data_IF_405058556540
#
_entry.id   IF_405058556540
#
_cell.length_a   1.000
_cell.length_b   1.000
_cell.length_c   1.000
_cell.angle_alpha   90.00
_cell.angle_beta   90.00
_cell.angle_gamma   90.00
#
_symmetry.space_group_name_H-M   'P 1'
#
loop_
_entity.id
_entity.type
_entity.pdbx_description
1 polymer ?
#
# COMPACT_ATOMS: atom_id res chain seq x y z
N UNK A 1 18.65 12.34 -11.55
CA UNK A 1 17.97 11.57 -13.11
C UNK A 1 17.37 10.57 -13.13
N UNK A 2 16.42 9.88 -12.41
CA UNK A 2 15.37 8.79 -12.54
C UNK A 2 14.31 8.49 -11.51
N UNK A 3 13.29 9.78 -11.98
CA UNK A 3 12.28 9.87 -10.95
C UNK A 3 11.11 9.42 -11.79
N UNK A 4 11.30 8.43 -13.46
CA UNK A 4 10.24 7.86 -13.95
C UNK A 4 9.79 6.23 -13.45
N UNK A 5 10.38 5.86 -12.93
CA UNK A 5 10.37 4.11 -12.13
C UNK A 5 9.49 4.34 -10.96
N UNK A 6 9.13 5.77 -10.19
CA UNK A 6 8.56 6.12 -8.90
C UNK A 6 6.53 5.81 -9.78
N UNK A 7 6.77 6.09 -11.08
CA UNK A 7 5.08 6.13 -11.65
C UNK A 7 4.85 4.44 -11.79
N UNK A 8 5.60 3.77 -11.83
CA UNK A 8 5.07 2.05 -11.89
C UNK A 8 4.19 1.51 -11.24
N UNK A 9 3.98 2.51 -10.08
CA UNK A 9 2.62 2.23 -8.99
C UNK A 9 1.29 2.83 -9.43
N UNK A 10 1.35 3.90 -10.35
CA UNK A 10 0.34 4.38 -10.51
C UNK A 10 -0.65 3.18 -11.96
N UNK A 11 0.28 2.59 -12.67
CA UNK A 11 -0.82 1.60 -13.29
C UNK A 11 -1.71 0.67 -12.42
N UNK A 12 -1.07 -0.03 -11.56
CA UNK A 12 -1.31 -0.62 -10.66
C UNK A 12 -2.97 -0.28 -9.90
N UNK A 13 -2.52 0.95 -8.94
CA UNK A 13 -3.70 1.53 -8.45
C UNK A 13 -5.12 1.67 -9.50
N UNK A 14 -5.30 2.07 -11.01
CA UNK A 14 -6.03 2.27 -11.62
C UNK A 14 -6.56 1.46 -12.14
N UNK A 15 -5.58 0.14 -12.21
CA UNK A 15 -6.33 -1.43 -12.41
C UNK A 15 -7.28 -1.97 -11.05
N UNK A 16 -6.44 -1.82 -9.91
CA UNK A 16 -7.24 -2.10 -8.93
C UNK A 16 -8.19 -1.02 -8.33
N UNK A 17 -8.36 0.02 -8.65
CA UNK A 17 -9.48 1.03 -8.21
C UNK A 17 -10.32 0.62 -9.43
N UNK A 18 -10.13 -0.26 -10.48
CA UNK A 18 -11.46 -0.36 -11.72
C UNK A 18 -11.67 -1.68 -10.88
N UNK A 19 -10.91 -2.60 -10.49
CA UNK A 19 -11.55 -4.10 -10.02
C UNK A 19 -12.11 -3.42 -8.48
N UNK A 20 -12.31 -2.28 -7.95
CA UNK A 20 -13.09 -2.21 -7.09
C UNK A 20 -14.30 -2.79 -6.92
N UNK A 21 -15.11 -2.03 -7.90
CA UNK A 21 -16.50 -2.49 -8.10
C UNK A 21 -16.72 -4.18 -8.18
N UNK A 22 -15.74 -5.07 -8.89
CA UNK A 22 -15.58 -6.38 -8.91
C UNK A 22 -15.83 -6.85 -7.60
N UNK A 23 -14.76 -6.13 -6.71
CA UNK A 23 -14.19 -6.55 -5.57
C UNK A 23 -15.88 -6.76 -5.12
N UNK A 24 -16.32 -5.26 -5.02
CA UNK A 24 -17.77 -5.10 -3.97
C UNK A 24 -18.75 -5.99 -4.53
N UNK A 25 -18.93 -6.66 -5.71
CA UNK A 25 -19.81 -7.55 -6.11
C UNK A 25 -19.59 -8.73 -5.59
N UNK A 26 -18.37 -9.18 -5.36
CA UNK A 26 -17.99 -10.74 -5.03
C UNK A 26 -18.34 -10.62 -3.35
N UNK A 27 -18.00 -9.39 -2.78
CA UNK A 27 -18.19 -9.65 -1.27
C UNK A 27 -19.50 -9.45 -0.73
N UNK A 28 -20.58 -8.47 -2.06
CA UNK A 28 -21.93 -8.63 -1.53
C UNK A 28 -22.75 -9.94 -1.86
N UNK A 29 -22.55 -10.83 -3.00
CA UNK A 29 -23.41 -11.57 -3.62
C UNK A 29 -22.32 -12.88 -3.26
N UNK A 30 -20.70 -13.25 -3.04
CA UNK A 30 -20.28 -14.45 -2.60
C UNK A 30 -18.99 -14.49 -1.35
N UNK A 31 -19.69 -13.66 -0.46
CA UNK A 31 -18.23 -13.51 0.05
C UNK A 31 -17.44 -14.42 0.83
N UNK A 32 -17.69 -14.99 1.09
CA UNK A 32 -16.98 -16.75 1.30
C UNK A 32 -15.69 -16.82 0.59
N UNK A 33 -16.40 -16.29 -0.60
CA UNK A 33 -15.24 -16.61 -1.60
C UNK A 33 -14.13 -15.42 -2.35
N UNK A 34 -13.90 -14.22 -1.01
CA UNK A 34 -13.38 -13.52 -2.04
C UNK A 34 -11.98 -13.48 -1.65
N UNK A 35 -11.86 -13.66 -0.49
CA UNK A 35 -10.41 -13.83 0.17
C UNK A 35 -10.08 -15.43 -0.81
N UNK A 36 -10.60 -16.37 -0.27
CA UNK A 36 -10.16 -17.39 -1.28
C UNK A 36 -9.34 -17.60 -2.82
N UNK A 37 -10.52 -16.62 -3.49
CA UNK A 37 -10.05 -16.38 -4.69
C UNK A 37 -9.46 -15.41 -5.16
N UNK A 38 -9.15 -14.37 -4.40
CA UNK A 38 -8.01 -13.56 -4.18
C UNK A 38 -6.79 -14.40 -4.27
N UNK A 39 -6.16 -15.20 -3.02
CA UNK A 39 -5.40 -15.75 -2.53
C UNK A 39 -4.98 -17.17 -3.88
N UNK A 40 -5.85 -17.66 -4.60
CA UNK A 40 -5.82 -18.63 -5.52
C UNK A 40 -4.75 -17.71 -6.86
N UNK A 41 -5.60 -16.92 -7.09
CA UNK A 41 -5.08 -16.07 -8.08
C UNK A 41 -3.68 -15.31 -8.10
N UNK A 42 -3.27 -15.09 -6.52
CA UNK A 42 -2.13 -14.59 -6.02
C UNK A 42 -0.98 -16.28 -6.21
N UNK A 43 -1.02 -16.99 -5.93
CA UNK A 43 -0.69 -18.23 -5.50
C UNK A 43 -0.27 -18.87 -7.03
N UNK A 44 -1.59 -18.73 -7.68
CA UNK A 44 -1.02 -19.20 -9.14
C UNK A 44 -0.03 -18.16 -10.30
N UNK A 45 -0.29 -16.99 -9.54
CA UNK A 45 0.96 -16.28 -10.15
C UNK A 45 2.10 -16.53 -9.93
N UNK A 46 2.52 -16.80 -8.53
CA UNK A 46 3.71 -17.34 -8.02
C UNK A 46 4.27 -18.66 -8.13
N UNK A 47 3.17 -19.72 -8.57
CA UNK A 47 3.86 -21.12 -9.07
C UNK A 47 3.81 -21.18 -10.44
N UNK A 48 3.42 -20.24 -11.21
CA UNK A 48 3.26 -19.40 -12.83
C UNK A 48 3.68 -18.01 -13.09
N UNK A 49 4.45 -17.66 -12.95
CA UNK A 49 5.16 -16.52 -13.09
C UNK A 49 4.55 -15.75 -13.96
N UNK A 50 3.16 -15.82 -14.00
CA UNK A 50 2.36 -14.23 -15.30
C UNK A 50 2.10 -12.86 -14.49
N UNK A 51 2.54 -11.94 -15.45
CA UNK A 51 2.46 -11.33 -14.91
C UNK A 51 2.08 -10.32 -16.23
N UNK A 52 1.11 -8.79 -16.21
CA UNK A 52 0.90 -7.98 -17.50
C UNK A 52 2.36 -7.34 -18.36
N UNK A 53 1.95 -7.78 -19.62
CA UNK A 53 3.24 -7.17 -20.36
C UNK A 53 3.16 -5.66 -20.14
N UNK A 54 4.62 -5.14 -20.71
CA UNK A 54 4.65 -3.68 -20.95
C UNK A 54 4.41 -3.33 -22.22
N UNK A 55 4.02 -2.03 -22.71
CA UNK A 55 4.07 -1.52 -23.99
C UNK A 55 4.09 0.09 -23.91
N UNK A 56 4.80 0.73 -24.86
CA UNK A 56 4.98 -0.17 -26.15
C UNK A 56 6.71 -0.54 -26.19
N UNK A 57 7.37 -0.31 -24.94
CA UNK A 57 8.67 -0.82 -24.72
C UNK A 57 8.43 -2.48 -24.23
N UNK A 58 8.95 -3.31 -24.87
CA UNK A 58 8.86 -5.00 -23.87
C UNK A 58 9.52 -5.38 -22.80
N UNK A 59 8.58 -5.66 -22.01
CA UNK A 59 9.20 -6.38 -20.39
C UNK A 59 8.01 -6.38 -19.80
N UNK A 60 8.06 -6.81 -18.54
CA UNK A 60 6.73 -6.58 -17.56
C UNK A 60 6.61 -6.12 -16.60
N UNK A 61 5.27 -5.52 -16.30
CA UNK A 61 4.80 -4.59 -15.21
C UNK A 61 5.76 -4.97 -13.96
N UNK A 62 6.32 -3.41 -13.20
CA UNK A 62 7.19 -3.84 -11.72
C UNK A 62 6.59 -4.23 -10.78
N UNK A 63 5.08 -3.66 -10.79
CA UNK A 63 4.24 -3.77 -10.16
C UNK A 63 3.32 -5.50 -10.57
N UNK A 64 3.12 -6.36 -10.28
CA UNK A 64 2.22 -7.31 -10.52
C UNK A 64 0.77 -7.32 -10.28
N UNK A 65 -0.15 -6.61 -10.61
CA UNK A 65 -1.67 -7.05 -10.64
C UNK A 65 -2.20 -7.47 -9.82
N UNK A 66 -1.68 -9.20 -10.40
CA UNK A 66 -2.67 -10.46 -9.76
C UNK A 66 -2.16 -10.97 -8.33
N UNK A 67 -0.82 -10.62 -8.55
CA UNK A 67 -0.50 -9.95 -6.94
C UNK A 67 -0.88 -9.20 -5.97
N UNK A 68 -0.47 -8.15 -6.33
CA UNK A 68 -0.51 -6.69 -5.61
C UNK A 68 -1.86 -6.59 -5.21
N UNK A 69 -3.31 -7.19 -6.21
CA UNK A 69 -4.43 -7.47 -5.42
C UNK A 69 -5.00 -7.79 -4.33
N UNK A 70 -3.73 -8.96 -3.62
CA UNK A 70 -3.84 -9.68 -2.32
C UNK A 70 -3.99 -8.90 -1.16
N UNK A 71 -3.31 -7.68 -1.48
CA UNK A 71 -3.17 -7.24 -0.14
C UNK A 71 -4.52 -5.85 0.02
N UNK A 72 -4.79 -5.79 -1.00
CA UNK A 72 -6.25 -4.79 -1.06
C UNK A 72 -7.59 -5.44 -1.09
N UNK A 73 -7.83 -6.86 -1.03
CA UNK A 73 -8.68 -7.97 -1.14
C UNK A 73 -8.46 -7.70 0.41
N UNK A 74 -7.11 -8.91 1.00
CA UNK A 74 -7.14 -8.92 2.77
C UNK A 74 -7.43 -7.07 3.22
N UNK A 75 -7.00 -6.40 2.88
CA UNK A 75 -7.14 -4.88 3.86
C UNK A 75 -8.52 -4.69 3.67
N UNK A 76 -9.51 -4.70 2.72
CA UNK A 76 -10.57 -4.73 2.71
C UNK A 76 -11.58 -5.81 3.16
N UNK A 77 -11.19 -7.14 2.99
CA UNK A 77 -12.00 -7.72 4.13
C UNK A 77 -11.49 -7.83 5.56
N UNK A 78 -10.33 -7.37 6.27
CA UNK A 78 -9.66 -7.12 7.50
C UNK A 78 -10.44 -5.43 8.05
N UNK A 79 -11.25 -5.16 6.96
CA UNK A 79 -11.70 -3.42 7.94
C UNK A 79 -13.37 -3.72 8.28
N UNK A 80 -13.80 -4.80 8.13
CA UNK A 80 -15.33 -5.56 8.21
C UNK A 80 -15.04 -5.75 9.24
N UNK A 81 -16.30 -5.23 10.18
CA UNK A 81 -16.42 -5.72 11.41
C UNK A 81 -17.15 -6.85 11.57
N UNK A 82 -17.26 -7.96 10.42
CA UNK A 82 -18.08 -9.57 10.62
C UNK A 82 -16.68 -10.22 9.59
N UNK A 83 -17.14 -11.74 9.67
CA UNK A 83 -16.51 -12.55 9.24
C UNK A 83 -15.13 -12.66 9.45
N UNK A 84 -14.05 -12.71 8.45
CA UNK A 84 -12.64 -12.75 8.96
C UNK A 84 -12.29 -11.48 9.24
N UNK A 85 -12.34 -10.03 8.88
CA UNK A 85 -12.25 -9.00 9.91
C UNK A 85 -12.66 -9.28 11.74
N UNK A 86 -13.87 -10.04 11.71
CA UNK A 86 -14.10 -10.09 13.14
C UNK A 86 -13.25 -10.88 14.05
N UNK A 87 -12.94 -12.15 13.03
CA UNK A 87 -12.44 -13.44 13.63
C UNK A 87 -10.71 -12.39 13.89
N UNK A 88 -10.39 -12.06 13.10
CA UNK A 88 -8.73 -11.46 13.38
C UNK A 88 -8.57 -10.39 14.47
N UNK A 89 -10.28 -9.28 14.75
CA UNK A 89 -10.19 -8.64 15.62
C UNK A 89 -9.82 -9.56 16.99
N UNK A 90 -11.04 -10.22 17.10
CA UNK A 90 -11.04 -11.27 18.17
C UNK A 90 -9.63 -12.11 18.80
N UNK A 91 -8.80 -12.17 17.63
CA UNK A 91 -7.47 -12.95 17.87
C UNK A 91 -6.45 -12.51 17.95
N UNK A 92 -6.48 -10.71 17.92
CA UNK A 92 -5.40 -10.01 17.67
C UNK A 92 -4.43 -10.07 18.65
N UNK A 93 -4.52 -10.22 19.86
CA UNK A 93 -3.38 -10.48 21.10
C UNK A 93 -2.86 -11.35 20.65
N UNK A 94 -3.35 -12.63 19.98
CA UNK A 94 -2.55 -13.68 19.78
C UNK A 94 -1.63 -13.59 18.26
N UNK A 95 -2.57 -12.72 17.67
CA UNK A 95 -2.06 -12.14 16.08
C UNK A 95 -0.57 -11.33 16.21
N UNK A 96 -0.95 -10.17 17.42
CA UNK A 96 0.78 -9.42 18.14
C UNK A 96 1.75 -10.01 18.35
N UNK A 97 1.43 -11.59 19.43
CA UNK A 97 2.67 -12.01 19.93
C UNK A 97 3.28 -12.92 18.84
N UNK A 98 2.50 -13.09 17.61
CA UNK A 98 3.35 -14.30 16.35
C UNK A 98 4.07 -12.75 15.41
N UNK A 99 3.15 -12.15 15.05
CA UNK A 99 3.66 -10.76 14.93
C UNK A 99 5.15 -10.24 15.21
N UNK A 100 5.14 -9.84 16.12
CA UNK A 100 6.75 -9.18 16.77
C UNK A 100 7.77 -10.00 16.38
N UNK A 101 7.71 -11.71 16.69
CA UNK A 101 9.29 -11.68 16.41
C UNK A 101 9.28 -12.10 14.94
N UNK A 102 8.22 -12.40 14.07
CA UNK A 102 8.32 -12.20 12.34
C UNK A 102 8.59 -10.78 11.84
N UNK A 103 8.47 -9.35 12.34
CA UNK A 103 8.49 -8.20 12.15
C UNK A 103 10.63 -8.47 12.44
N UNK A 104 10.83 -8.57 14.02
CA UNK A 104 11.85 -8.82 14.12
C UNK A 104 13.01 -9.22 13.58
N UNK A 105 12.76 -10.60 12.98
CA UNK A 105 13.48 -11.40 12.45
C UNK A 105 14.05 -11.08 10.97
N UNK A 106 12.57 -10.76 10.15
CA UNK A 106 12.20 -9.77 9.27
C UNK A 106 13.65 -8.53 8.97
N UNK A 107 13.18 -8.00 9.63
CA UNK A 107 14.45 -6.35 10.31
C UNK A 107 15.63 -6.84 10.25
N UNK A 108 16.13 -7.93 10.97
CA UNK A 108 17.51 -8.46 11.31
C UNK A 108 17.78 -9.30 9.86
N UNK A 109 17.27 -10.05 8.72
CA UNK A 109 17.19 -10.43 7.78
C UNK A 109 17.89 -9.79 6.82
N UNK A 110 17.23 -8.68 6.89
CA UNK A 110 17.31 -7.76 6.03
C UNK A 110 18.62 -6.59 6.37
N UNK A 111 18.73 -6.11 7.47
CA UNK A 111 20.11 -5.48 8.32
C UNK A 111 21.28 -5.95 8.08
N UNK A 112 21.35 -7.56 7.98
CA UNK A 112 22.27 -8.23 7.83
C UNK A 112 22.90 -9.03 6.16
N UNK A 113 21.39 -8.44 5.61
CA UNK A 113 20.94 -8.71 3.78
C UNK A 113 21.63 -10.39 3.98
N UNK A 114 20.88 -11.50 4.93
CA UNK A 114 20.92 -12.55 5.19
C UNK A 114 19.63 -13.09 4.70
N UNK A 115 19.59 -13.01 3.11
CA UNK A 115 18.53 -13.66 2.00
C UNK A 115 19.56 -14.81 1.21
N UNK A 116 18.86 -16.30 1.25
CA UNK A 116 18.56 -17.62 0.96
C UNK A 116 19.77 -17.25 -0.49
N UNK A 117 20.46 -17.94 -0.87
CA UNK A 117 20.69 -18.10 -2.65
C UNK A 117 19.67 -18.80 -3.61
N UNK A 118 19.53 -17.53 -4.23
CA UNK A 118 18.23 -17.62 -4.88
C UNK A 118 18.42 -19.06 -5.83
N UNK A 119 19.62 -19.43 -5.87
CA UNK A 119 19.91 -20.68 -6.92
C UNK A 119 19.54 -21.91 -5.89
N UNK A 120 19.37 -21.78 -4.61
CA UNK A 120 19.44 -23.08 -3.79
C UNK A 120 18.11 -22.97 -3.28
N UNK A 121 17.02 -22.26 -3.55
CA UNK A 121 16.10 -22.39 -3.67
C UNK A 121 15.00 -23.53 -4.06
N UNK A 122 14.01 -24.20 -3.24
CA UNK A 122 12.93 -25.05 -4.08
C UNK A 122 11.86 -24.06 -4.80
N UNK A 123 11.88 -25.29 -5.78
CA UNK A 123 11.07 -24.50 -6.85
C UNK A 123 9.37 -24.59 -6.35
N UNK A 124 8.23 -23.44 -6.49
CA UNK A 124 8.98 -22.46 -7.15
C UNK A 124 9.24 -21.35 -5.77
N UNK A 125 10.27 -21.11 -7.17
CA UNK A 125 11.25 -19.55 -5.97
C UNK A 125 10.41 -18.96 -5.71
N UNK A 126 9.69 -18.40 -6.22
CA UNK A 126 8.51 -16.74 -5.39
C UNK A 126 8.22 -16.92 -4.72
N UNK A 127 7.91 -18.58 -4.17
CA UNK A 127 7.30 -18.33 -3.19
C UNK A 127 8.00 -17.72 -1.96
N UNK A 128 9.70 -18.52 -1.76
CA UNK A 128 11.13 -18.23 -1.12
C UNK A 128 11.59 -17.06 -1.21
N UNK A 129 11.71 -16.05 -2.26
CA UNK A 129 12.39 -15.39 -2.94
C UNK A 129 12.13 -14.20 -2.27
N UNK A 130 12.93 -12.79 -1.81
CA UNK A 130 12.46 -11.30 -1.67
C UNK A 130 11.75 -10.27 -2.81
N UNK A 131 10.84 -10.57 -3.66
CA UNK A 131 10.49 -9.95 -4.84
C UNK A 131 9.85 -8.89 -4.60
N UNK A 132 9.75 -7.95 -4.73
CA UNK A 132 8.92 -6.51 -4.81
C UNK A 132 7.99 -6.88 -5.62
N UNK A 133 8.24 -7.17 -7.15
CA UNK A 133 7.11 -7.34 -8.16
C UNK A 133 5.95 -8.11 -8.44
N UNK A 134 6.03 -9.48 -7.63
CA UNK A 134 5.20 -10.64 -7.34
C UNK A 134 4.80 -10.26 -5.88
N UNK A 135 5.20 -9.58 -5.30
CA UNK A 135 5.07 -9.17 -3.59
C UNK A 135 4.73 -10.84 -2.76
N UNK A 136 6.22 -11.29 -3.29
CA UNK A 136 6.18 -12.59 -2.47
C UNK A 136 5.39 -12.53 -1.14
N UNK A 137 5.32 -13.65 -0.81
CA UNK A 137 4.86 -14.26 0.58
C UNK A 137 5.49 -13.91 1.57
N UNK A 138 7.05 -13.76 1.62
CA UNK A 138 7.47 -13.28 2.53
C UNK A 138 7.26 -11.43 3.05
N UNK A 139 7.32 -10.90 2.06
CA UNK A 139 6.88 -9.38 2.04
C UNK A 139 5.33 -9.30 2.68
N UNK A 140 4.44 -10.46 1.62
CA UNK A 140 2.94 -9.98 2.20
C UNK A 140 3.20 -10.38 3.49
N UNK A 141 3.68 -11.10 4.40
CA UNK A 141 3.56 -11.81 5.96
C UNK A 141 4.30 -10.63 6.50
N UNK A 142 5.46 -10.34 6.18
CA UNK A 142 6.41 -8.86 6.80
C UNK A 142 5.02 -7.58 7.33
N UNK A 143 4.45 -7.51 6.01
CA UNK A 143 3.40 -6.27 5.91
C UNK A 143 2.43 -6.43 6.54
N UNK A 144 1.82 -7.55 6.76
CA UNK A 144 0.29 -7.75 7.87
C UNK A 144 1.07 -7.81 9.18
N UNK A 145 2.34 -8.70 9.28
CA UNK A 145 2.83 -8.53 10.83
C UNK A 145 2.86 -7.49 11.15
N UNK A 146 3.70 -6.63 10.56
CA UNK A 146 4.21 -5.02 10.79
C UNK A 146 2.39 -3.87 11.02
N UNK A 147 1.56 -4.11 10.25
CA UNK A 147 0.31 -3.67 10.58
C UNK A 147 -0.16 -4.11 11.96
N UNK A 148 -0.20 -5.62 12.57
CA UNK A 148 -0.55 -5.81 13.55
C UNK A 148 -0.07 -5.64 15.12
N UNK A 149 1.55 -5.45 14.54
CA UNK A 149 2.13 -4.11 15.73
C UNK A 149 2.12 -3.17 15.53
N UNK A 150 1.99 -2.94 14.57
CA UNK A 150 1.57 -1.26 14.96
C UNK A 150 0.18 -0.69 14.88
N UNK A 151 -0.90 -1.92 15.54
CA UNK A 151 -2.02 -2.03 16.02
C UNK A 151 -2.02 -1.33 17.24
N UNK A 152 -0.73 -2.25 17.64
CA UNK A 152 -0.75 -2.33 19.04
C UNK A 152 -0.39 -0.71 19.79
N UNK A 153 0.61 -0.26 18.89
CA UNK A 153 1.73 0.95 19.29
C UNK A 153 1.05 2.20 18.82
N UNK A 154 -0.02 2.31 18.07
CA UNK A 154 -1.07 3.51 17.51
C UNK A 154 -1.98 3.61 18.88
N UNK A 155 -2.76 3.16 19.89
CA UNK A 155 -2.97 3.62 20.91
C UNK A 155 -2.00 4.67 21.67
N UNK A 156 -1.28 4.30 21.75
CA UNK A 156 -0.20 4.88 23.04
C UNK A 156 0.53 5.94 22.56
N UNK A 157 0.96 6.41 21.21
CA UNK A 157 1.78 7.70 20.96
C UNK A 157 0.59 8.42 20.39
N UNK A 158 -0.64 7.68 19.59
CA UNK A 158 -1.40 9.03 18.72
C UNK A 158 -1.84 10.17 19.73
N UNK A 159 -2.25 9.53 21.24
CA UNK A 159 -2.45 10.40 21.90
C UNK A 159 -1.72 11.86 22.44
N UNK A 160 -0.60 11.30 22.17
CA UNK A 160 0.83 12.76 22.41
C UNK A 160 1.06 13.28 21.02
N UNK A 161 0.92 13.12 20.28
CA UNK A 161 0.47 13.97 18.86
C UNK A 161 -0.79 13.79 17.81
N UNK A 162 -1.77 14.32 18.23
CA UNK A 162 -3.00 13.98 17.70
C UNK A 162 -2.82 14.74 16.30
N UNK A 163 -2.21 16.18 16.06
CA UNK A 163 -2.04 16.45 15.22
C UNK A 163 -1.37 15.91 14.05
N UNK A 164 -0.40 15.53 14.42
CA UNK A 164 0.48 14.95 13.26
C UNK A 164 -0.02 13.57 12.78
N UNK A 165 -0.81 12.53 13.91
CA UNK A 165 -1.75 11.18 13.71
C UNK A 165 -2.33 11.51 12.46
N UNK A 166 -3.59 12.89 13.16
CA UNK A 166 -4.76 12.92 11.90
C UNK A 166 -4.14 13.25 10.65
N UNK A 167 -2.93 14.68 10.53
CA UNK A 167 -2.39 15.10 9.35
C UNK A 167 -2.13 13.27 8.25
N UNK A 168 -1.24 12.71 9.34
CA UNK A 168 -0.39 11.43 8.16
C UNK A 168 -1.70 10.67 8.28
N UNK A 169 -2.96 10.21 8.71
CA UNK A 169 -4.32 10.00 8.40
C UNK A 169 -5.16 10.31 7.14
N UNK A 170 -4.81 11.80 7.33
CA UNK A 170 -5.48 12.49 6.39
C UNK A 170 -4.70 11.57 4.88
N UNK A 171 -3.77 11.72 5.19
CA UNK A 171 -2.35 11.51 3.29
C UNK A 171 -2.93 10.48 3.45
N UNK A 172 -2.70 9.45 4.14
CA UNK A 172 -3.30 8.15 3.80
C UNK A 172 -4.63 7.33 3.15
N UNK A 173 -5.97 8.18 3.61
CA UNK A 173 -6.55 8.19 3.56
C UNK A 173 -6.96 8.33 2.02
N UNK A 174 -6.36 9.28 1.38
CA UNK A 174 -6.82 9.99 -0.05
C UNK A 174 -4.86 9.78 -0.58
N UNK A 175 -4.54 8.59 -0.82
CA UNK A 175 -3.09 8.11 -0.59
C UNK A 175 -2.67 7.95 -2.36
N UNK A 176 -3.67 8.17 -3.40
CA UNK A 176 -4.00 7.67 -4.81
C UNK A 176 -3.60 9.33 -4.81
N UNK A 177 -4.72 10.61 -4.52
CA UNK A 177 -5.02 11.94 -4.87
C UNK A 177 -3.33 13.06 -4.28
N UNK A 178 -3.16 12.34 -3.17
CA UNK A 178 -1.80 12.86 -2.49
C UNK A 178 -0.43 12.49 -3.84
N UNK A 179 -0.52 11.11 -3.77
CA UNK A 179 0.40 10.88 -4.32
C UNK A 179 0.66 11.25 -6.18
N UNK A 180 -0.57 11.45 -6.58
CA UNK A 180 -0.50 12.21 -7.95
C UNK A 180 -0.05 13.72 -7.77
N UNK A 181 0.15 14.40 -6.57
CA UNK A 181 -0.01 15.54 -6.60
C UNK A 181 1.80 15.76 -6.14
N UNK A 182 2.13 15.11 -5.03
CA UNK A 182 3.43 15.05 -4.72
C UNK A 182 4.26 14.47 -5.66
N UNK A 183 3.85 13.73 -6.56
CA UNK A 183 4.85 13.40 -8.20
C UNK A 183 5.19 14.77 -8.92
N UNK A 184 4.00 14.97 -9.05
CA UNK A 184 3.98 16.73 -9.67
C UNK A 184 5.27 17.66 -8.87
N UNK A 185 4.68 17.90 -8.09
CA UNK A 185 5.50 18.67 -7.08
C UNK A 185 6.97 18.19 -7.04
N UNK A 186 7.32 16.88 -6.91
CA UNK A 186 8.67 16.61 -6.96
C UNK A 186 9.28 16.72 -8.10
N UNK A 187 8.89 16.68 -9.23
CA UNK A 187 9.56 17.68 -10.40
C UNK A 187 9.37 18.45 -10.25
N UNK A 188 8.55 19.82 -10.13
CA UNK A 188 8.43 21.03 -10.03
C UNK A 188 9.50 20.98 -8.90
N UNK A 189 9.89 20.64 -7.79
CA UNK A 189 10.81 21.00 -6.54
C UNK A 189 11.79 20.58 -7.27
N UNK A 190 12.48 19.69 -8.18
CA UNK A 190 13.75 19.69 -8.93
C UNK A 190 13.96 20.60 -10.17
N UNK A 191 12.70 20.92 -10.85
CA UNK A 191 13.27 22.14 -11.48
C UNK A 191 13.67 23.50 -10.50
N UNK A 192 13.16 24.08 -9.38
CA UNK A 192 13.52 24.99 -8.69
C UNK A 192 14.99 24.69 -8.77
N UNK A 193 15.57 23.35 -8.08
CA UNK A 193 16.28 23.58 -7.46
C UNK A 193 17.87 23.11 -8.49
N UNK A 194 17.13 22.90 -9.63
CA UNK A 194 18.00 22.87 -10.68
C UNK A 194 18.62 24.44 -11.06
N UNK A 195 17.16 25.15 -10.80
CA UNK A 195 17.18 27.07 -11.48
C UNK A 195 18.24 27.72 -10.54
N UNK A 196 17.61 27.53 -9.23
CA UNK A 196 18.26 28.21 -7.86
C UNK A 196 19.82 27.55 -7.19
N UNK A 197 20.11 26.37 -7.88
CA UNK A 197 21.68 25.70 -6.84
C UNK A 197 21.00 25.85 -5.87
N UNK A 198 21.04 24.19 -5.59
CA UNK A 198 20.32 23.38 -4.43
C UNK A 198 20.79 24.02 -2.97
N UNK A 199 20.38 24.80 -2.19
CA UNK A 199 20.73 25.57 -1.12
C UNK A 199 19.72 25.03 0.16
N UNK A 200 20.08 24.79 1.65
CA UNK A 200 19.30 24.67 2.28
C UNK A 200 18.13 25.20 2.38
N UNK A 201 17.98 26.90 1.92
CA UNK A 201 16.92 27.99 2.19
C UNK A 201 16.19 27.12 0.91
N UNK A 202 16.34 27.05 -0.44
CA UNK A 202 15.37 26.56 -1.54
C UNK A 202 15.27 24.92 -1.11
N UNK A 203 15.76 24.39 -0.60
CA UNK A 203 15.08 22.58 0.10
C UNK A 203 14.12 22.56 0.87
N UNK A 204 14.54 23.95 2.22
CA UNK A 204 13.12 23.94 3.09
C UNK A 204 11.94 24.47 2.38
N UNK A 205 12.10 25.52 2.02
CA UNK A 205 10.92 25.99 1.28
C UNK A 205 10.09 25.21 0.45
N UNK A 206 11.07 24.45 -0.42
CA UNK A 206 10.27 23.23 -1.29
C UNK A 206 9.47 22.10 -0.35
N UNK A 207 10.14 21.82 0.89
CA UNK A 207 9.51 20.81 1.77
C UNK A 207 8.81 21.03 2.34
N UNK A 208 8.80 22.70 2.78
CA UNK A 208 7.45 22.78 3.83
C UNK A 208 6.72 23.50 2.78
N UNK A 209 6.64 24.08 1.41
CA UNK A 209 5.12 24.37 0.45
C UNK A 209 4.74 22.47 0.36
N UNK A 210 5.17 21.90 -0.14
CA UNK A 210 5.44 20.49 -0.14
C UNK A 210 4.38 20.03 0.61
N UNK A 211 4.27 19.95 1.42
CA UNK A 211 3.62 19.70 2.66
C UNK A 211 2.57 19.98 2.77
N UNK A 212 2.61 21.39 2.50
CA UNK A 212 1.33 22.23 3.18
C UNK A 212 0.64 22.13 1.97
N UNK A 213 1.00 21.91 0.16
CA UNK A 213 0.10 21.30 -0.78
C UNK A 213 -0.42 20.05 -0.80
N UNK A 214 0.12 19.08 0.36
CA UNK A 214 -0.22 17.70 0.33
C UNK A 214 -1.13 18.06 1.39
N UNK A 215 -1.17 18.32 2.46
CA UNK A 215 -2.07 18.76 2.99
C UNK A 215 -3.34 19.34 2.60
N UNK A 216 -3.38 20.13 2.30
CA UNK A 216 -4.17 21.13 1.39
C UNK A 216 -5.10 19.86 0.31
N UNK A 217 -4.56 18.88 -0.94
CA UNK A 217 -5.09 17.97 -1.17
C UNK A 217 -5.42 17.04 -0.66
N UNK A 218 -4.96 16.44 0.77
CA UNK A 218 -6.06 15.14 1.64
C UNK A 218 -7.25 16.13 1.98
N UNK A 219 -7.10 17.70 2.79
CA UNK A 219 -8.48 18.09 3.16
C UNK A 219 -9.28 18.33 1.88
N UNK A 220 -9.06 19.40 0.68
CA UNK A 220 -10.10 19.09 -0.02
C UNK A 220 -10.57 17.91 -0.73
N UNK A 221 -10.35 16.65 -0.72
CA UNK A 221 -10.27 15.57 -1.34
C UNK A 221 -11.63 15.20 -0.14
N UNK A 222 -11.24 15.27 0.89
CA UNK A 222 -11.83 14.67 2.19
C UNK A 222 -13.53 15.83 1.95
N UNK A 223 -13.36 16.87 1.75
CA UNK A 223 -14.66 17.74 1.61
C UNK A 223 -15.37 17.79 0.87
N UNK A 224 -14.96 17.34 -0.52
CA UNK A 224 -15.94 16.90 -1.55
C UNK A 224 -16.55 15.55 -1.10
N UNK A 225 -16.02 14.79 -0.15
CA UNK A 225 -16.55 13.38 -0.12
C UNK A 225 -17.43 13.43 1.00
N UNK A 226 -17.49 14.54 2.44
CA UNK A 226 -18.37 15.04 2.61
C UNK A 226 -19.75 15.44 2.21
N UNK A 227 -19.34 16.96 1.16
CA UNK A 227 -20.25 16.82 0.48
C UNK A 227 -21.56 15.84 -0.39
N UNK A 228 -20.55 15.05 -0.38
CA UNK A 228 -21.66 13.94 -1.47
C UNK A 228 -22.40 13.11 -1.00
N UNK A 229 -21.71 12.48 0.46
CA UNK A 229 -22.82 11.88 1.45
C UNK A 229 -23.50 12.85 1.68
N UNK A 230 -23.78 13.99 2.03
CA UNK A 230 -24.64 14.87 2.59
C UNK A 230 -26.14 15.08 1.30
N UNK A 231 -25.30 14.83 0.32
CA UNK A 231 -26.09 15.17 -1.10
C UNK A 231 -26.69 13.56 -1.23
N UNK A 232 -26.35 12.77 -0.79
CA UNK A 232 -27.29 11.17 -0.90
C UNK A 232 -28.01 11.18 0.22
N UNK A 233 -27.85 11.87 1.29
CA UNK A 233 -28.79 11.66 2.11
C UNK A 233 -30.50 11.98 2.17
N UNK A 234 -29.78 13.63 1.62
CA UNK A 234 -31.12 14.63 1.12
C UNK A 234 -31.81 13.83 0.38
N UNK A 235 -31.06 13.29 -0.92
CA UNK A 235 -31.91 12.62 -1.91
C UNK A 235 -32.90 11.20 -1.24
N UNK A 236 -32.78 10.89 -0.03
CA UNK A 236 -33.44 8.98 0.34
C UNK A 236 -35.00 9.78 1.20
#
# INVERSE_FOLDING_TARGET
THQLGYFDILPLYVVLMLAAPAIALIDRFARPLLVPLSLALYLASLIVPFTAPTWPVPGQWFFNPYTWQAIFVLGFALSRDEGLGAIVRRNMRTIRLVALPIVLVTAILVWFNWFPDPTRLPEPKLLFLNGKSFLTPMRLIQFLALAAVFSAAYPYFAPWVPWLTEFLSSLGRNSLNVFCVASLLSLIGQIVRYLYTGSLLVDTIVVVSGMGLLWLTAWVSEWRDRQQAVARLSAR
#
